data_IF_502206898459
#
_entry.id   IF_502206898459
#
_cell.length_a   1.000
_cell.length_b   1.000
_cell.length_c   1.000
_cell.angle_alpha   90.00
_cell.angle_beta   90.00
_cell.angle_gamma   90.00
#
_symmetry.space_group_name_H-M   'P 1'
#
loop_
_entity.id
_entity.type
_entity.pdbx_description
1 polymer ?
#
# COMPACT_ATOMS: atom_id res chain seq x y z
N UNK A 1 -7.12 -55.88 -28.63
CA UNK A 1 -6.33 -54.83 -27.57
C UNK A 1 -7.02 -53.52 -26.94
N UNK A 2 -7.49 -54.09 -26.04
CA UNK A 2 -9.03 -53.50 -25.45
C UNK A 2 -8.23 -51.88 -24.87
N UNK A 3 -9.07 -50.85 -25.96
CA UNK A 3 -8.26 -49.56 -25.48
C UNK A 3 -8.92 -48.79 -24.35
N UNK A 4 -9.62 -49.29 -23.86
CA UNK A 4 -10.49 -48.82 -22.25
C UNK A 4 -9.09 -48.92 -21.27
N UNK A 5 -8.48 -49.34 -20.87
CA UNK A 5 -7.73 -48.85 -19.93
C UNK A 5 -6.56 -47.63 -19.96
N UNK A 6 -6.27 -47.81 -21.40
CA UNK A 6 -5.21 -46.33 -21.77
C UNK A 6 -6.36 -44.74 -21.86
N UNK A 7 -7.57 -45.17 -22.29
CA UNK A 7 -8.54 -43.97 -22.22
C UNK A 7 -8.92 -43.30 -20.71
N UNK A 8 -8.90 -44.35 -19.66
CA UNK A 8 -8.75 -44.12 -18.09
C UNK A 8 -7.57 -43.22 -17.72
N UNK A 9 -6.91 -44.08 -18.22
CA UNK A 9 -5.65 -43.28 -17.59
C UNK A 9 -5.30 -42.16 -17.97
N UNK A 10 -5.27 -41.77 -19.51
CA UNK A 10 -5.65 -40.05 -19.74
C UNK A 10 -6.63 -39.07 -19.65
N UNK A 11 -7.72 -39.68 -19.06
CA UNK A 11 -8.36 -38.95 -18.06
C UNK A 11 -8.32 -38.68 -17.10
N UNK A 12 -7.34 -39.61 -16.30
CA UNK A 12 -7.27 -39.16 -14.64
C UNK A 12 -6.10 -38.32 -14.80
N UNK A 13 -5.04 -38.56 -15.72
CA UNK A 13 -4.00 -37.51 -16.00
C UNK A 13 -4.34 -35.65 -16.52
N UNK A 14 -5.67 -35.67 -17.48
CA UNK A 14 -5.75 -34.71 -17.85
C UNK A 14 -6.35 -33.95 -16.33
N UNK A 15 -7.84 -34.96 -16.09
CA UNK A 15 -8.50 -33.94 -14.37
C UNK A 15 -6.98 -33.35 -13.18
N UNK A 16 -6.54 -34.76 -13.10
CA UNK A 16 -5.58 -34.13 -12.03
C UNK A 16 -4.74 -32.86 -12.42
N UNK A 17 -4.31 -32.89 -13.79
CA UNK A 17 -3.42 -31.42 -14.36
C UNK A 17 -4.41 -30.39 -14.29
N UNK A 18 -5.52 -30.01 -14.92
CA UNK A 18 -6.85 -29.33 -14.40
C UNK A 18 -6.79 -28.54 -13.39
N UNK A 19 -6.66 -30.23 -12.28
CA UNK A 19 -7.13 -29.78 -10.48
C UNK A 19 -5.79 -29.28 -10.44
N UNK A 20 -4.66 -29.53 -10.47
CA UNK A 20 -3.54 -29.15 -10.00
C UNK A 20 -3.33 -27.85 -10.58
N UNK A 21 -3.71 -27.04 -11.43
CA UNK A 21 -3.35 -26.25 -12.61
C UNK A 21 -4.07 -25.21 -11.48
N UNK A 22 -5.79 -25.32 -11.05
CA UNK A 22 -6.92 -24.43 -11.02
C UNK A 22 -6.45 -24.16 -9.10
N UNK A 23 -5.97 -25.52 -8.62
CA UNK A 23 -5.19 -25.51 -6.91
C UNK A 23 -4.15 -24.30 -7.06
N UNK A 24 -3.11 -24.32 -8.06
CA UNK A 24 -1.71 -23.60 -7.91
C UNK A 24 -2.48 -22.15 -8.40
N UNK A 25 -2.94 -21.80 -9.28
CA UNK A 25 -3.14 -20.78 -9.78
C UNK A 25 -4.27 -19.76 -8.29
N UNK A 26 -4.79 -20.59 -7.35
CA UNK A 26 -6.41 -19.80 -6.82
C UNK A 26 -5.44 -20.17 -5.51
N UNK A 27 -4.68 -20.61 -5.15
CA UNK A 27 -4.23 -21.11 -3.61
C UNK A 27 -2.73 -20.75 -3.46
N UNK A 28 -2.12 -20.42 -4.38
CA UNK A 28 -0.86 -20.28 -3.97
C UNK A 28 -0.35 -18.73 -3.44
N UNK A 29 -0.15 -18.43 -2.77
CA UNK A 29 -0.07 -16.82 -2.46
C UNK A 29 1.10 -16.13 -3.59
N UNK A 30 1.26 -15.13 -3.70
CA UNK A 30 1.77 -14.43 -4.42
C UNK A 30 2.93 -13.31 -3.50
N UNK A 31 3.49 -12.59 -3.77
CA UNK A 31 4.13 -11.33 -2.77
C UNK A 31 3.99 -9.99 -2.97
N UNK A 32 3.35 -9.03 -1.98
CA UNK A 32 2.81 -8.13 -2.03
C UNK A 32 4.01 -7.08 -1.32
N UNK A 33 4.68 -6.19 -1.87
CA UNK A 33 5.73 -5.46 -1.19
C UNK A 33 4.82 -4.02 -1.12
N UNK A 34 4.71 -3.12 0.23
CA UNK A 34 4.43 -2.08 0.30
C UNK A 34 5.64 -1.53 0.74
N UNK A 35 5.53 0.19 -0.40
CA UNK A 35 6.16 1.01 -0.09
C UNK A 35 5.84 2.69 0.33
N UNK A 36 6.54 3.60 0.99
CA UNK A 36 5.72 5.02 1.08
C UNK A 36 7.01 5.82 0.50
N UNK A 37 6.37 7.31 0.06
CA UNK A 37 7.54 7.97 -0.50
C UNK A 37 6.38 9.15 -0.06
N UNK A 38 7.65 10.07 -0.25
CA UNK A 38 7.19 11.63 -0.42
C UNK A 38 7.14 12.15 -1.68
N UNK A 39 6.19 12.31 -2.60
CA UNK A 39 6.07 12.81 -3.66
C UNK A 39 6.49 14.28 -3.97
N UNK A 40 7.32 14.61 -4.98
CA UNK A 40 7.50 16.71 -5.13
C UNK A 40 6.14 16.97 -5.29
N UNK A 41 6.01 17.91 -4.40
CA UNK A 41 4.90 18.58 -4.30
C UNK A 41 5.15 19.82 -5.50
N UNK A 42 6.00 20.23 -5.91
CA UNK A 42 6.21 22.06 -6.62
C UNK A 42 6.31 21.18 -8.21
N UNK A 43 6.23 22.18 -9.04
CA UNK A 43 6.08 22.08 -10.23
C UNK A 43 7.74 21.62 -10.70
N UNK A 44 8.09 20.90 -11.75
CA UNK A 44 9.68 20.87 -12.19
C UNK A 44 10.60 22.28 -11.83
N UNK A 45 11.11 22.36 -11.25
CA UNK A 45 12.54 23.44 -10.98
C UNK A 45 12.58 23.81 -9.84
N UNK A 46 11.78 23.55 -9.10
CA UNK A 46 11.85 24.07 -7.56
C UNK A 46 11.97 22.97 -6.58
N UNK A 47 13.15 22.29 -6.08
CA UNK A 47 13.65 21.12 -5.48
C UNK A 47 12.98 20.78 -3.72
N UNK A 48 12.56 22.25 -3.20
CA UNK A 48 11.86 22.41 -1.99
C UNK A 48 10.45 22.12 -1.78
N UNK A 49 10.21 20.81 -1.33
CA UNK A 49 8.79 19.95 -1.31
C UNK A 49 8.28 20.95 0.08
N UNK A 50 8.78 21.30 0.70
CA UNK A 50 8.20 21.78 2.67
C UNK A 50 9.16 23.03 2.59
N UNK A 51 8.65 24.06 3.22
CA UNK A 51 9.38 25.16 4.00
C UNK A 51 10.61 24.75 4.74
N UNK A 52 11.44 25.71 4.57
CA UNK A 52 12.74 25.94 5.16
C UNK A 52 13.11 25.71 6.40
N UNK A 53 11.95 26.71 7.13
CA UNK A 53 11.40 25.60 8.64
C UNK A 53 11.14 24.50 9.37
N UNK A 54 10.87 23.84 8.17
CA UNK A 54 10.45 22.37 8.86
C UNK A 54 11.60 21.52 8.40
N UNK A 55 11.97 20.93 9.63
CA UNK A 55 12.77 19.53 9.80
C UNK A 55 13.09 17.88 9.68
N UNK A 56 11.82 18.01 10.29
CA UNK A 56 11.40 16.46 10.16
C UNK A 56 9.57 16.48 9.93
N UNK A 57 9.17 15.70 9.23
CA UNK A 57 7.46 14.96 9.75
C UNK A 57 7.88 13.62 10.01
N UNK A 58 7.41 13.14 11.30
CA UNK A 58 7.24 12.20 11.53
C UNK A 58 6.05 11.68 11.68
N UNK A 59 5.05 10.26 10.61
CA UNK A 59 4.15 9.87 10.39
C UNK A 59 3.53 8.32 11.13
N UNK A 60 2.57 8.60 11.88
CA UNK A 60 2.47 7.10 12.58
C UNK A 60 1.89 6.35 11.62
N UNK A 61 2.11 5.51 11.40
CA UNK A 61 1.35 4.19 10.28
C UNK A 61 1.23 3.59 10.87
N UNK A 62 -0.13 2.71 10.74
CA UNK A 62 -0.45 1.31 10.93
C UNK A 62 -1.55 0.81 10.47
N UNK A 63 -2.03 -0.40 10.41
CA UNK A 63 -3.75 -1.15 10.19
C UNK A 63 -3.61 -0.69 9.11
N UNK A 64 -2.45 -1.82 8.17
CA UNK A 64 -2.65 -1.73 6.52
C UNK A 64 -3.83 -2.65 6.29
N UNK A 65 -4.68 -2.37 5.68
CA UNK A 65 -5.27 -3.34 4.64
C UNK A 65 -5.87 -2.98 3.13
N UNK A 66 -5.88 -4.04 2.21
CA UNK A 66 -6.43 -4.18 1.01
C UNK A 66 -8.21 -4.49 0.98
N UNK A 67 -8.55 -4.10 -0.16
CA UNK A 67 -10.09 -4.06 -0.98
C UNK A 67 -9.73 -5.06 -1.19
N UNK A 68 -10.57 -6.06 -1.71
CA UNK A 68 -10.70 -6.92 -2.54
C UNK A 68 -11.91 -6.56 -3.85
N UNK A 69 -11.37 -6.60 -4.84
CA UNK A 69 -12.48 -6.31 -5.89
C UNK A 69 -13.40 -6.85 -6.20
N UNK A 70 -14.44 -6.04 -6.71
CA UNK A 70 -16.00 -6.46 -6.99
C UNK A 70 -16.58 -6.79 -4.93
N UNK A 71 -16.19 -6.30 -4.15
CA UNK A 71 -16.89 -6.65 -2.94
C UNK A 71 -17.43 -5.27 -2.65
N UNK A 72 -18.09 -5.42 -1.66
CA UNK A 72 -18.93 -4.40 -1.35
C UNK A 72 -17.98 -3.42 -0.36
N UNK A 73 -18.39 -1.56 -0.03
CA UNK A 73 -17.24 -1.04 0.48
C UNK A 73 -16.92 -1.41 1.84
N UNK A 74 -17.78 -2.06 2.51
CA UNK A 74 -17.65 -2.50 4.18
C UNK A 74 -17.00 -3.52 4.12
N UNK A 75 -17.17 -4.75 3.18
CA UNK A 75 -16.92 -5.90 3.08
C UNK A 75 -15.64 -6.09 2.17
N UNK A 76 -14.56 -7.49 2.22
CA UNK A 76 -13.82 -7.37 1.63
C UNK A 76 -11.97 -6.88 1.74
N UNK A 77 -12.43 -6.41 2.79
CA UNK A 77 -10.93 -5.94 3.29
C UNK A 77 -10.07 -6.75 4.23
N UNK A 78 -8.82 -7.23 3.38
CA UNK A 78 -7.83 -7.78 4.04
C UNK A 78 -6.54 -7.55 4.56
N UNK A 79 -6.54 -8.02 5.89
CA UNK A 79 -4.90 -7.03 6.96
C UNK A 79 -3.94 -7.72 5.95
N UNK A 80 -2.87 -6.56 6.32
CA UNK A 80 -1.84 -6.82 5.44
C UNK A 80 -0.89 -6.98 6.87
N UNK A 81 0.04 -7.87 7.19
CA UNK A 81 0.88 -7.99 8.45
C UNK A 81 1.98 -6.87 8.57
N UNK A 82 1.76 -5.87 8.76
CA UNK A 82 3.01 -5.04 9.16
C UNK A 82 2.81 -4.52 10.02
N UNK A 83 3.60 -4.41 11.05
CA UNK A 83 4.02 -3.79 12.01
C UNK A 83 3.73 -2.34 12.40
N UNK A 84 2.91 -1.79 12.84
CA UNK A 84 3.01 -0.09 12.95
C UNK A 84 4.35 0.53 13.60
N UNK A 85 4.79 1.98 12.31
CA UNK A 85 6.15 2.19 12.57
C UNK A 85 5.61 3.43 12.28
N UNK A 86 6.84 4.28 12.60
CA UNK A 86 7.14 5.93 12.51
C UNK A 86 8.35 6.16 11.35
N UNK A 87 7.31 6.93 10.08
CA UNK A 87 8.26 7.37 8.91
C UNK A 87 8.62 8.79 9.25
N UNK A 88 9.77 9.10 9.18
CA UNK A 88 10.19 10.41 8.82
C UNK A 88 9.98 10.62 7.00
N UNK A 89 9.01 11.37 6.82
CA UNK A 89 8.92 11.84 5.34
C UNK A 89 9.55 12.61 4.93
N UNK A 90 10.38 13.57 5.50
CA UNK A 90 11.60 14.47 4.50
C UNK A 90 12.27 13.69 4.16
N UNK A 91 13.29 12.68 5.10
CA UNK A 91 13.79 11.25 4.51
C UNK A 91 13.57 10.69 3.20
N UNK A 92 12.46 10.98 3.07
CA UNK A 92 12.02 9.72 2.10
C UNK A 92 11.30 10.83 0.61
N UNK A 93 11.60 11.98 0.69
CA UNK A 93 11.65 12.98 -0.71
C UNK A 93 12.27 12.15 -1.96
N UNK A 94 11.28 12.30 -2.99
CA UNK A 94 11.60 11.50 -3.89
C UNK A 94 12.44 10.07 -3.80
N UNK A 95 12.17 9.18 -2.94
CA UNK A 95 12.67 8.39 -2.83
C UNK A 95 11.71 6.90 -1.51
N UNK A 96 12.05 5.80 -2.23
CA UNK A 96 10.96 4.94 -1.42
C UNK A 96 11.44 4.18 -0.54
N UNK A 97 10.95 4.19 0.36
CA UNK A 97 11.30 3.29 1.72
C UNK A 97 10.08 2.29 1.87
N UNK A 98 10.32 0.99 1.97
CA UNK A 98 9.66 -0.18 2.03
C UNK A 98 9.11 -0.03 3.42
N UNK A 99 8.04 -0.70 3.52
CA UNK A 99 6.91 -0.54 4.85
C UNK A 99 7.16 -1.87 4.86
N UNK A 100 6.99 -2.96 4.03
CA UNK A 100 7.04 -4.71 4.74
C UNK A 100 6.64 -4.97 2.94
N UNK A 101 7.29 -6.51 3.08
CA UNK A 101 6.85 -7.37 2.02
C UNK A 101 6.16 -8.77 2.99
N UNK A 102 5.65 -9.22 2.10
CA UNK A 102 4.64 -10.63 2.63
C UNK A 102 4.26 -11.41 1.46
N UNK A 103 3.77 -12.64 1.36
CA UNK A 103 2.71 -13.65 1.41
C UNK A 103 1.31 -13.29 1.05
N UNK A 104 1.02 -12.78 0.10
CA UNK A 104 -0.77 -12.37 0.18
C UNK A 104 -1.27 -13.44 -1.27
N UNK A 105 -2.85 -13.45 -0.60
CA UNK A 105 -3.75 -14.54 -1.45
C UNK A 105 -3.72 -14.04 -2.81
N UNK A 106 -3.58 -15.06 -3.60
CA UNK A 106 -4.29 -14.66 -5.33
C UNK A 106 -5.55 -14.01 -5.33
N UNK A 107 -5.33 -13.10 -6.19
CA UNK A 107 -6.80 -12.26 -6.17
C UNK A 107 -6.62 -10.72 -6.69
N UNK A 108 -7.69 -10.10 -7.10
CA UNK A 108 -7.45 -8.68 -7.45
C UNK A 108 -7.82 -7.55 -6.52
N UNK A 109 -6.98 -6.44 -6.17
CA UNK A 109 -7.06 -5.69 -5.00
C UNK A 109 -7.19 -4.51 -5.84
N UNK A 110 -8.31 -3.67 -5.28
CA UNK A 110 -8.36 -2.23 -5.90
C UNK A 110 -8.83 -0.63 -5.28
N UNK A 111 -8.70 -1.14 -3.62
CA UNK A 111 -8.32 -0.36 -2.92
C UNK A 111 -7.09 -0.83 -1.49
N UNK A 112 -6.10 0.55 -1.00
CA UNK A 112 -5.69 0.28 -0.13
C UNK A 112 -5.98 1.42 1.15
N UNK A 113 -6.64 1.26 2.45
CA UNK A 113 -6.33 2.13 3.73
C UNK A 113 -5.74 1.28 4.39
N UNK A 114 -4.84 2.58 5.70
CA UNK A 114 -4.10 2.45 6.17
C UNK A 114 -4.43 3.96 7.46
N UNK A 115 -4.01 3.26 9.12
CA UNK A 115 -4.28 4.59 10.34
C UNK A 115 -3.53 5.00 10.21
N UNK A 116 -3.44 6.27 10.47
CA UNK A 116 -2.50 7.21 10.28
C UNK A 116 -2.55 7.98 11.85
N UNK A 117 -1.75 7.53 12.70
CA UNK A 117 -2.16 7.92 14.39
C UNK A 117 -1.81 8.94 15.24
N UNK A 118 -1.31 9.62 13.89
CA UNK A 118 -0.51 11.24 14.57
C UNK A 118 0.61 11.54 13.51
N UNK A 119 0.67 13.03 13.34
CA UNK A 119 2.34 13.16 13.15
C UNK A 119 2.88 14.58 13.76
N UNK A 120 4.14 14.57 13.88
CA UNK A 120 4.70 15.42 14.75
C UNK A 120 5.80 16.12 13.71
N UNK A 121 5.49 17.39 13.89
CA UNK A 121 6.92 18.10 12.88
C UNK A 121 7.62 18.55 13.80
N UNK A 122 8.54 18.69 13.50
CA UNK A 122 10.17 19.41 13.90
C UNK A 122 10.60 20.21 13.17
N UNK A 123 10.78 21.44 13.55
CA UNK A 123 11.28 22.74 13.11
C UNK A 123 12.30 23.62 13.59
N UNK A 124 13.37 24.21 12.57
CA UNK A 124 13.88 24.68 13.00
C UNK A 124 13.68 25.44 14.79
N UNK A 125 15.20 25.17 14.78
CA UNK A 125 15.07 25.67 16.92
C UNK A 125 14.62 24.91 17.37
N UNK A 126 14.57 23.67 17.27
CA UNK A 126 13.84 22.83 17.85
C UNK A 126 12.91 22.70 18.47
N UNK A 127 11.87 23.00 18.28
CA UNK A 127 10.55 22.95 17.92
C UNK A 127 9.62 22.23 17.55
N UNK A 128 8.70 21.75 18.40
CA UNK A 128 7.85 20.44 17.71
C UNK A 128 6.27 20.88 18.02
N UNK A 129 5.40 20.45 17.07
CA UNK A 129 4.41 20.70 17.25
C UNK A 129 3.94 19.24 17.06
N UNK A 130 2.43 18.97 17.50
CA UNK A 130 1.48 17.92 17.06
C UNK A 130 0.50 17.70 16.37
N UNK A 131 0.02 16.92 15.38
CA UNK A 131 -1.06 17.71 14.39
C UNK A 131 -1.88 16.25 14.36
N UNK A 132 -3.39 16.02 14.54
CA UNK A 132 -4.09 14.88 14.68
C UNK A 132 -4.91 14.65 13.11
N UNK A 133 -4.71 13.73 12.04
CA UNK A 133 -5.43 13.74 11.36
C UNK A 133 -6.56 13.33 11.41
N UNK A 134 -7.88 14.11 11.06
CA UNK A 134 -9.01 13.90 11.77
C UNK A 134 -9.65 12.69 11.02
N UNK A 135 -9.73 11.81 10.22
CA UNK A 135 -10.43 10.71 10.02
C UNK A 135 -9.09 9.65 10.85
N UNK A 136 -8.13 9.88 11.16
CA UNK A 136 -7.08 8.82 11.06
C UNK A 136 -7.01 7.43 9.95
N UNK A 137 -8.40 7.26 9.48
CA UNK A 137 -8.54 6.29 8.52
C UNK A 137 -7.90 6.45 7.23
N UNK A 138 -6.86 6.89 6.15
CA UNK A 138 -6.98 7.21 4.74
C UNK A 138 -7.14 5.86 3.69
N UNK A 139 -8.27 6.40 2.98
CA UNK A 139 -8.55 5.26 1.81
C UNK A 139 -8.10 5.72 0.79
N UNK A 140 -7.26 4.62 -0.13
CA UNK A 140 -6.48 5.27 -0.87
C UNK A 140 -7.15 4.32 -2.71
N UNK A 141 -7.91 4.55 -3.35
CA UNK A 141 -8.12 3.67 -4.50
C UNK A 141 -7.03 3.73 -5.03
N UNK A 142 -6.76 2.57 -6.58
CA UNK A 142 -5.82 2.33 -6.53
C UNK A 142 -5.83 2.48 -8.54
N UNK A 143 -5.15 2.92 -9.22
CA UNK A 143 -5.92 3.36 -10.68
C UNK A 143 -6.20 2.44 -11.13
N UNK A 144 -6.27 2.65 -12.72
CA UNK A 144 -6.07 1.14 -13.47
C UNK A 144 -7.47 0.15 -12.68
N UNK A 145 -8.17 -0.06 -11.56
CA UNK A 145 -8.86 -0.49 -11.69
C UNK A 145 -7.85 -1.72 -10.75
N UNK A 146 -6.93 -1.17 -10.16
CA UNK A 146 -5.89 -2.15 -8.99
C UNK A 146 -5.16 -2.77 -9.56
N UNK A 147 -4.89 -4.20 -9.43
CA UNK A 147 -3.85 -4.96 -8.91
C UNK A 147 -4.30 -6.27 -8.87
N UNK A 148 -3.30 -7.26 -9.38
CA UNK A 148 -3.98 -8.70 -9.38
C UNK A 148 -2.41 -9.27 -8.94
N UNK A 149 -2.62 -9.99 -7.65
CA UNK A 149 -1.94 -10.83 -7.17
C UNK A 149 -2.08 -12.04 -7.95
N UNK A 150 -1.32 -12.97 -8.58
CA UNK A 150 -0.93 -14.49 -9.19
C UNK A 150 -0.24 -15.17 -8.37
N UNK A 151 -0.24 -16.91 -8.61
CA UNK A 151 0.81 -17.57 -7.85
C UNK A 151 2.51 -17.24 -7.98
N UNK A 152 3.28 -17.14 -6.98
CA UNK A 152 4.38 -16.78 -7.20
C UNK A 152 4.75 -15.35 -7.73
N UNK A 153 4.06 -14.63 -8.42
CA UNK A 153 4.02 -13.17 -8.74
C UNK A 153 4.39 -12.16 -7.88
N UNK A 154 5.16 -10.58 -8.01
CA UNK A 154 5.60 -10.52 -6.69
C UNK A 154 4.54 -8.67 -7.66
N UNK A 155 4.33 -8.18 -6.71
CA UNK A 155 3.73 -6.91 -6.85
C UNK A 155 3.89 -5.95 -5.97
N UNK A 156 4.90 -4.57 -6.12
CA UNK A 156 5.19 -3.79 -5.48
C UNK A 156 3.85 -2.25 -5.57
N UNK A 157 3.19 -1.94 -4.33
CA UNK A 157 2.30 -0.73 -4.59
C UNK A 157 2.92 0.56 -3.35
N UNK A 158 3.31 1.26 -4.08
CA UNK A 158 3.84 2.60 -3.88
C UNK A 158 2.77 3.10 -3.27
N UNK A 159 2.84 3.80 -2.04
CA UNK A 159 1.88 4.59 -1.59
C UNK A 159 2.69 6.33 -1.06
N UNK A 160 1.81 7.07 -1.99
CA UNK A 160 2.33 8.84 -2.07
C UNK A 160 2.08 9.56 -0.85
N UNK A 161 2.25 9.74 -0.14
CA UNK A 161 1.69 10.24 1.31
C UNK A 161 2.61 12.15 1.20
N UNK A 162 2.04 13.21 0.98
CA UNK A 162 2.42 14.46 1.28
C UNK A 162 1.34 15.46 2.24
N UNK A 163 1.53 16.40 3.07
CA UNK A 163 0.82 17.57 3.65
C UNK A 163 1.03 18.99 3.16
N UNK A 164 0.20 19.35 3.38
CA UNK A 164 0.07 21.07 2.76
C UNK A 164 0.91 21.91 3.73
N UNK A 165 2.31 22.60 3.82
CA UNK A 165 2.86 23.76 3.80
C UNK A 165 2.20 24.55 5.38
N UNK A 166 1.03 24.92 4.55
CA UNK A 166 0.26 26.27 4.98
C UNK A 166 -0.44 25.76 6.18
N UNK A 167 -1.15 24.42 6.04
CA UNK A 167 -1.64 24.33 6.98
C UNK A 167 -0.78 23.15 8.77
N UNK A 168 0.73 23.48 8.26
CA UNK A 168 1.58 22.57 8.93
C UNK A 168 2.12 23.82 9.60
N UNK A 169 2.55 25.14 8.83
CA UNK A 169 3.14 26.79 9.46
C UNK A 169 1.35 27.17 10.00
N UNK A 170 0.51 26.80 9.80
CA UNK A 170 -0.72 27.14 10.88
C UNK A 170 -0.34 26.84 11.98
N UNK A 171 -0.38 25.78 12.79
CA UNK A 171 -0.14 25.27 13.75
C UNK A 171 -1.40 25.38 14.73
N UNK A 172 -2.73 24.72 13.85
CA UNK A 172 -3.93 24.77 14.02
C UNK A 172 -4.28 23.16 15.21
N UNK A 173 -2.89 22.36 15.25
CA UNK A 173 -3.01 21.16 15.43
C UNK A 173 -3.84 19.60 14.82
N UNK A 174 -4.48 20.25 13.61
CA UNK A 174 -5.23 19.53 12.63
C UNK A 174 -4.17 19.38 11.31
N UNK A 175 -4.22 18.44 10.74
CA UNK A 175 -3.20 18.23 9.56
C UNK A 175 -4.12 16.96 8.14
N UNK A 176 -4.48 17.57 7.24
CA UNK A 176 -5.40 16.50 6.08
C UNK A 176 -4.22 15.97 5.14
N UNK A 177 -3.65 14.66 5.23
CA UNK A 177 -2.92 14.11 4.54
C UNK A 177 -3.52 14.10 3.14
N UNK A 178 -2.73 14.34 1.93
CA UNK A 178 -2.99 13.64 0.90
C UNK A 178 -2.50 12.32 0.64
N UNK A 179 -2.85 11.38 -0.03
CA UNK A 179 -2.36 10.05 -0.02
C UNK A 179 -2.82 9.44 -1.40
N UNK A 180 -1.77 9.06 -2.23
CA UNK A 180 -2.06 8.18 -3.41
C UNK A 180 -1.56 6.89 -3.86
N UNK A 181 -2.26 6.23 -4.25
CA UNK A 181 -1.26 4.30 -4.29
C UNK A 181 -1.11 4.41 -6.09
N UNK A 182 0.21 4.13 -6.55
CA UNK A 182 0.61 3.43 -7.42
C UNK A 182 1.20 2.15 -7.52
N UNK A 183 1.04 1.06 -8.55
CA UNK A 183 1.21 -0.26 -9.12
C UNK A 183 2.63 -0.12 -9.83
N UNK A 184 4.08 0.02 -9.30
CA UNK A 184 5.53 -0.83 -9.63
C UNK A 184 5.61 -1.65 -11.03
#
# INVERSE_FOLDING_TARGET
MSKGPVAVILAIIIIGSIAGYIFYTSYVPGTLTLTITDPPQAPPGNSQQYDSSITHIYVNISGFQVHIAGQGNSSGWASIAISPQTVDMIKFLNVSKELGTMKFSAGKYDSLRFNVTGVTVDFVGGTSAIYIVPSGTLKVPIPSGGFQITATSSVTVQLALSFNDNEILARNGHLTPVAKATVL
#
